data_IF_100100571505
#
_entry.id   IF_100100571505
#
_cell.length_a   1.000
_cell.length_b   1.000
_cell.length_c   1.000
_cell.angle_alpha   90.00
_cell.angle_beta   90.00
_cell.angle_gamma   90.00
#
_symmetry.space_group_name_H-M   'P 1'
#
loop_
_entity.id
_entity.type
_entity.pdbx_description
1 polymer ?
#
# COMPACT_ATOMS: atom_id res chain seq x y z
N UNK A 1 18.43 47.69 48.60
CA UNK A 1 20.09 48.02 47.71
C UNK A 1 20.03 47.38 46.12
N UNK A 2 19.96 47.84 45.15
CA UNK A 2 20.03 49.79 44.63
C UNK A 2 21.26 49.50 43.74
N UNK A 3 21.41 49.43 42.66
CA UNK A 3 22.28 50.09 41.75
C UNK A 3 21.82 49.40 40.05
N UNK A 4 21.50 50.01 39.52
CA UNK A 4 20.64 51.27 38.17
C UNK A 4 21.86 51.58 37.44
N UNK A 5 20.99 51.27 36.35
CA UNK A 5 21.03 52.36 35.30
C UNK A 5 20.26 51.79 33.78
N UNK A 6 19.18 52.54 33.25
CA UNK A 6 19.12 53.27 32.72
C UNK A 6 19.63 53.18 30.82
N UNK A 7 19.25 53.32 29.68
CA UNK A 7 17.62 53.80 29.22
C UNK A 7 17.64 53.99 28.18
N UNK A 8 17.12 53.66 26.73
CA UNK A 8 16.37 54.08 25.83
C UNK A 8 15.89 53.59 24.79
N UNK A 9 14.08 54.01 24.74
CA UNK A 9 12.99 53.48 23.71
C UNK A 9 13.22 54.30 22.60
N UNK A 10 13.11 53.69 21.89
CA UNK A 10 12.32 54.82 20.26
C UNK A 10 11.77 52.95 19.54
N UNK A 11 10.41 53.80 19.55
CA UNK A 11 9.07 53.14 18.69
C UNK A 11 9.07 53.42 17.16
N UNK A 12 8.93 52.95 16.29
CA UNK A 12 8.41 52.76 14.74
C UNK A 12 7.33 51.84 14.77
N UNK A 13 6.38 52.62 13.87
CA UNK A 13 4.74 52.28 13.32
C UNK A 13 5.14 51.27 11.88
N UNK A 14 4.90 50.26 11.41
CA UNK A 14 4.83 49.90 10.24
C UNK A 14 3.28 49.84 9.82
N UNK A 15 3.35 50.58 8.82
CA UNK A 15 2.11 51.08 7.81
C UNK A 15 1.86 49.28 6.82
N UNK A 16 0.95 49.19 6.70
CA UNK A 16 0.96 48.27 5.35
C UNK A 16 0.80 48.62 4.06
N UNK A 17 0.87 48.10 2.96
CA UNK A 17 0.84 48.11 1.63
C UNK A 17 -0.73 47.98 0.96
N UNK A 18 -1.14 49.00 0.47
CA UNK A 18 -1.99 49.27 -0.51
C UNK A 18 -1.74 48.76 -2.22
N UNK A 19 -3.10 48.49 -2.57
CA UNK A 19 -3.15 47.32 -4.14
C UNK A 19 -3.20 48.23 -4.90
N UNK A 20 -2.48 47.40 -6.13
CA UNK A 20 -2.08 48.00 -7.30
C UNK A 20 -3.52 47.61 -8.56
N UNK A 21 -4.33 48.39 -8.73
CA UNK A 21 -5.28 48.60 -9.90
C UNK A 21 -4.75 48.67 -10.97
N UNK A 22 -5.18 47.68 -12.21
CA UNK A 22 -5.01 48.07 -13.57
C UNK A 22 -6.11 48.45 -14.16
N UNK A 23 -6.72 49.16 -14.80
CA UNK A 23 -7.39 49.74 -15.72
C UNK A 23 -7.41 49.48 -17.27
N UNK A 24 -8.35 49.85 -18.02
CA UNK A 24 -8.45 48.76 -19.24
C UNK A 24 -8.07 49.57 -20.94
N UNK A 25 -8.23 49.02 -21.90
CA UNK A 25 -8.12 49.03 -23.13
C UNK A 25 -7.47 48.24 -24.38
N UNK A 26 -8.23 47.58 -25.11
CA UNK A 26 -9.39 47.96 -25.79
C UNK A 26 -9.08 47.25 -27.37
N UNK A 27 -10.14 46.78 -27.66
CA UNK A 27 -10.48 45.89 -29.03
C UNK A 27 -9.13 45.43 -30.49
N UNK A 28 -9.28 44.17 -30.64
CA UNK A 28 -9.95 44.12 -31.73
C UNK A 28 -10.38 42.44 -32.11
N UNK A 29 -11.23 41.91 -32.91
CA UNK A 29 -11.42 41.08 -33.97
C UNK A 29 -11.37 39.26 -33.58
N UNK A 30 -13.07 39.24 -33.56
CA UNK A 30 -12.67 37.10 -32.77
C UNK A 30 -12.56 36.48 -33.64
N UNK A 31 -12.21 35.49 -33.64
CA UNK A 31 -12.94 33.67 -34.64
C UNK A 31 -13.14 33.07 -33.50
N UNK A 32 -13.94 32.71 -33.20
CA UNK A 32 -14.71 31.38 -32.57
C UNK A 32 -14.71 30.64 -32.82
N UNK A 33 -13.67 29.87 -32.25
CA UNK A 33 -13.57 28.11 -32.16
C UNK A 33 -13.70 27.58 -30.70
N UNK A 34 -14.98 27.27 -30.87
CA UNK A 34 -15.56 26.69 -29.46
C UNK A 34 -14.73 25.14 -29.13
N UNK A 35 -13.86 25.23 -28.56
CA UNK A 35 -13.55 23.85 -28.19
C UNK A 35 -14.14 23.42 -27.39
N UNK A 36 -15.16 22.53 -27.11
CA UNK A 36 -16.28 21.37 -27.18
C UNK A 36 -15.21 21.19 -25.68
N UNK A 37 -15.93 21.27 -24.50
CA UNK A 37 -15.42 20.50 -23.33
C UNK A 37 -16.15 19.24 -23.38
N UNK A 38 -14.43 18.52 -23.28
CA UNK A 38 -15.47 16.64 -23.18
C UNK A 38 -16.17 16.77 -21.88
N UNK A 39 -17.71 16.91 -21.87
CA UNK A 39 -18.50 16.57 -20.80
C UNK A 39 -17.74 15.16 -20.09
N UNK A 40 -18.25 15.23 -18.40
CA UNK A 40 -17.51 14.20 -18.06
C UNK A 40 -17.80 13.11 -18.54
N UNK A 41 -16.53 12.13 -18.06
CA UNK A 41 -16.10 11.10 -18.24
C UNK A 41 -17.33 9.93 -17.51
N UNK A 42 -18.15 10.06 -18.50
CA UNK A 42 -18.94 8.59 -17.84
C UNK A 42 -18.40 7.11 -17.58
N UNK A 43 -18.19 6.93 -16.03
CA UNK A 43 -17.47 6.07 -15.55
C UNK A 43 -18.34 4.63 -15.40
N UNK A 44 -19.49 4.92 -16.53
CA UNK A 44 -20.37 3.55 -16.96
C UNK A 44 -20.26 2.97 -18.32
N UNK A 45 -19.15 2.30 -18.05
CA UNK A 45 -18.81 0.90 -19.02
C UNK A 45 -17.94 0.86 -19.61
N UNK A 46 -17.13 -0.03 -18.36
CA UNK A 46 -16.12 -1.06 -18.45
C UNK A 46 -16.67 -2.44 -17.97
N UNK A 47 -17.23 -3.34 -19.52
CA UNK A 47 -17.94 -4.30 -19.32
C UNK A 47 -16.71 -5.47 -19.10
N UNK A 48 -15.81 -5.41 -18.27
CA UNK A 48 -15.22 -6.50 -17.37
C UNK A 48 -15.08 -6.53 -15.80
N UNK A 49 -16.22 -6.18 -15.45
CA UNK A 49 -16.05 -6.21 -14.20
C UNK A 49 -16.23 -7.68 -13.04
N UNK A 50 -14.57 -8.34 -13.02
CA UNK A 50 -14.39 -9.12 -12.08
C UNK A 50 -15.16 -9.13 -10.22
N UNK A 51 -15.84 -9.67 -10.23
CA UNK A 51 -16.47 -9.56 -8.90
C UNK A 51 -16.43 -9.10 -7.89
N UNK A 52 -16.90 -7.93 -7.08
CA UNK A 52 -16.56 -6.85 -6.88
C UNK A 52 -16.89 -7.04 -4.76
N UNK A 53 -16.27 -6.62 -4.06
CA UNK A 53 -15.97 -6.82 -2.60
C UNK A 53 -17.14 -6.35 -1.68
N UNK A 54 -17.36 -6.74 -0.86
CA UNK A 54 -18.37 -6.26 0.34
C UNK A 54 -17.99 -5.54 1.33
N UNK A 55 -17.85 -4.38 1.21
CA UNK A 55 -17.97 -3.28 2.57
C UNK A 55 -18.97 -3.99 4.05
N UNK A 56 -18.03 -4.58 5.26
CA UNK A 56 -18.95 -4.84 6.08
C UNK A 56 -18.88 -4.02 7.59
N UNK A 57 -18.56 -3.49 6.99
CA UNK A 57 -18.50 -1.61 8.26
C UNK A 57 -19.45 -1.42 8.65
N UNK A 58 -20.46 -1.86 9.34
CA UNK A 58 -21.46 -1.90 10.44
C UNK A 58 -20.31 -0.64 11.44
N UNK A 59 -21.29 0.54 11.39
CA UNK A 59 -21.18 2.15 12.35
C UNK A 59 -21.08 3.22 11.61
N UNK A 60 -22.35 3.71 11.50
CA UNK A 60 -22.84 4.86 11.95
C UNK A 60 -22.51 5.95 11.13
N UNK A 61 -22.37 6.09 9.93
CA UNK A 61 -22.70 7.32 9.24
C UNK A 61 -24.03 7.06 7.97
N UNK A 62 -23.92 5.54 7.72
CA UNK A 62 -24.81 5.32 6.91
C UNK A 62 -26.18 6.17 7.41
N UNK A 63 -26.65 5.70 8.56
CA UNK A 63 -27.76 6.08 9.46
C UNK A 63 -28.24 8.03 8.95
N UNK A 64 -26.99 8.65 9.40
CA UNK A 64 -26.77 9.90 8.95
C UNK A 64 -27.28 10.03 7.47
N UNK A 65 -26.59 9.65 6.46
CA UNK A 65 -26.95 9.55 5.00
C UNK A 65 -28.11 9.21 4.34
N UNK A 66 -28.56 8.34 5.01
CA UNK A 66 -30.70 7.90 4.58
C UNK A 66 -31.09 8.69 4.91
N UNK A 67 -31.10 9.20 5.87
CA UNK A 67 -32.05 10.29 6.78
C UNK A 67 -31.93 11.84 6.43
N UNK A 68 -30.64 12.21 5.73
CA UNK A 68 -30.80 13.40 4.86
C UNK A 68 -30.94 13.56 3.87
N UNK A 69 -30.06 12.51 2.87
CA UNK A 69 -30.08 11.75 1.50
C UNK A 69 -31.46 10.77 0.99
N UNK A 70 -32.54 10.29 1.63
CA UNK A 70 -33.04 9.89 1.54
C UNK A 70 -32.59 7.94 1.43
N UNK A 71 -33.34 6.72 1.21
CA UNK A 71 -33.26 5.88 0.93
C UNK A 71 -32.99 5.39 -0.69
N UNK A 72 -31.49 4.67 -1.24
CA UNK A 72 -31.27 4.65 -2.46
C UNK A 72 -31.56 2.63 -2.63
N UNK A 73 -32.22 2.27 -2.16
CA UNK A 73 -31.84 1.29 -1.97
C UNK A 73 -33.04 0.01 -2.69
N UNK A 74 -34.12 0.86 -3.54
CA UNK A 74 -35.01 -0.04 -4.23
C UNK A 74 -34.52 -0.96 -5.62
N UNK A 75 -34.33 -1.66 -5.23
CA UNK A 75 -33.73 -2.82 -5.93
C UNK A 75 -32.75 -3.55 -5.72
N UNK A 76 -32.02 -4.94 -6.61
CA UNK A 76 -31.32 -6.01 -5.68
C UNK A 76 -30.05 -4.79 -5.78
N UNK A 77 -29.95 -5.37 -4.76
CA UNK A 77 -28.86 -4.96 -3.96
C UNK A 77 -27.20 -5.33 -3.83
N UNK A 78 -26.30 -4.41 -4.91
CA UNK A 78 -24.50 -4.45 -5.09
C UNK A 78 -23.93 -3.45 -4.20
N UNK A 79 -22.83 -4.03 -3.54
CA UNK A 79 -21.97 -2.39 -2.82
C UNK A 79 -21.07 -1.80 -3.32
N UNK A 80 -21.02 -2.09 -4.33
CA UNK A 80 -20.11 -0.79 -5.63
C UNK A 80 -21.23 -0.23 -6.18
N UNK A 81 -22.15 -0.79 -6.22
CA UNK A 81 -23.49 0.10 -6.61
C UNK A 81 -23.90 0.79 -5.43
N UNK A 82 -23.46 0.35 -4.63
CA UNK A 82 -24.27 0.96 -3.30
C UNK A 82 -23.34 2.01 -2.87
N UNK A 83 -21.90 2.27 -2.90
CA UNK A 83 -20.87 3.58 -2.78
C UNK A 83 -20.80 4.68 -4.14
N UNK A 84 -21.32 4.02 -5.17
CA UNK A 84 -21.59 5.12 -6.54
C UNK A 84 -22.59 5.76 -6.35
N UNK A 85 -23.77 4.78 -5.81
CA UNK A 85 -25.54 5.77 -5.40
C UNK A 85 -25.32 6.25 -4.46
N UNK A 86 -24.72 6.36 -3.32
CA UNK A 86 -24.23 7.31 -2.24
C UNK A 86 -23.91 8.58 -2.89
N UNK A 87 -22.68 8.65 -3.28
CA UNK A 87 -21.76 9.26 -3.83
C UNK A 87 -22.48 10.10 -5.05
N UNK A 88 -23.13 9.66 -5.81
CA UNK A 88 -24.16 10.17 -6.74
C UNK A 88 -25.13 11.12 -6.16
N UNK A 89 -26.07 10.07 -5.70
CA UNK A 89 -27.23 10.94 -4.37
C UNK A 89 -26.20 12.47 -3.73
N UNK A 90 -25.38 11.88 -3.16
CA UNK A 90 -24.90 13.28 -2.69
C UNK A 90 -23.96 14.56 -3.70
N UNK A 91 -23.62 14.23 -4.58
CA UNK A 91 -23.53 15.29 -5.36
C UNK A 91 -24.53 15.82 -5.83
N UNK A 92 -25.91 14.58 -5.93
CA UNK A 92 -27.16 15.86 -6.58
C UNK A 92 -27.59 16.10 -5.37
N UNK A 93 -27.64 16.54 -4.62
CA UNK A 93 -27.79 17.98 -3.89
C UNK A 93 -27.18 18.78 -3.52
N UNK A 94 -25.72 18.55 -4.25
CA UNK A 94 -25.24 19.87 -4.02
C UNK A 94 -25.52 20.86 -5.22
N UNK A 95 -25.62 22.42 -4.82
CA UNK A 95 -25.63 23.30 -5.85
C UNK A 95 -24.95 23.09 -7.22
N UNK A 96 -25.15 23.84 -7.85
CA UNK A 96 -24.28 23.98 -9.27
C UNK A 96 -22.75 24.80 -9.32
N UNK A 97 -22.62 25.91 -8.44
CA UNK A 97 -21.75 26.06 -7.93
C UNK A 97 -20.67 25.70 -6.71
N UNK A 98 -21.10 24.32 -6.00
CA UNK A 98 -20.26 23.80 -5.56
C UNK A 98 -19.88 22.93 -5.98
N UNK A 99 -20.83 22.23 -7.40
CA UNK A 99 -20.20 20.92 -8.57
C UNK A 99 -19.02 21.52 -8.81
N UNK A 100 -19.17 22.98 -9.70
CA UNK A 100 -18.35 23.35 -10.39
C UNK A 100 -16.87 23.62 -9.52
N UNK A 101 -17.04 23.93 -8.25
CA UNK A 101 -15.35 23.73 -7.69
C UNK A 101 -14.88 23.04 -7.04
N UNK A 102 -16.13 21.81 -7.09
CA UNK A 102 -15.08 20.11 -6.99
C UNK A 102 -14.76 20.04 -8.43
N UNK A 103 -15.33 19.98 -9.62
CA UNK A 103 -14.53 19.66 -10.46
C UNK A 103 -13.39 20.57 -11.20
N UNK A 104 -13.41 21.75 -10.92
CA UNK A 104 -12.09 22.63 -10.41
C UNK A 104 -11.03 21.93 -9.60
N UNK A 105 -11.24 21.56 -8.73
CA UNK A 105 -10.60 20.93 -7.74
C UNK A 105 -9.74 19.53 -8.22
N UNK A 106 -10.50 18.93 -9.10
CA UNK A 106 -10.24 17.46 -9.25
C UNK A 106 -9.24 17.74 -10.39
N UNK A 107 -10.09 18.70 -11.44
CA UNK A 107 -8.71 19.42 -12.50
C UNK A 107 -7.46 19.89 -12.36
N UNK A 108 -7.04 20.86 -10.99
CA UNK A 108 -5.58 20.93 -10.52
C UNK A 108 -5.33 20.08 -9.59
N UNK A 109 -5.75 19.41 -9.32
CA UNK A 109 -5.24 18.12 -8.77
C UNK A 109 -4.35 16.71 -9.75
N UNK A 110 -5.04 16.82 -10.73
CA UNK A 110 -5.08 16.11 -11.90
C UNK A 110 -3.60 16.72 -12.57
N UNK A 111 -3.45 17.91 -13.06
CA UNK A 111 -2.40 18.96 -13.50
C UNK A 111 -1.49 18.86 -12.68
N UNK A 112 -1.52 18.91 -11.23
CA UNK A 112 -0.02 18.25 -9.89
C UNK A 112 0.30 17.33 -10.50
N UNK A 113 -0.12 16.15 -10.50
CA UNK A 113 -0.29 15.19 -10.49
C UNK A 113 0.60 14.62 -11.88
N UNK A 114 0.37 15.45 -12.83
CA UNK A 114 0.81 15.12 -14.28
C UNK A 114 2.18 16.16 -14.55
N UNK A 115 2.56 17.32 -13.47
CA UNK A 115 3.61 17.78 -13.48
C UNK A 115 4.76 17.26 -12.50
N UNK A 116 4.37 16.73 -11.41
CA UNK A 116 5.40 15.74 -10.57
C UNK A 116 5.71 14.29 -11.38
N UNK A 117 5.19 14.09 -12.58
CA UNK A 117 5.28 13.19 -13.57
C UNK A 117 4.52 11.33 -12.88
N UNK A 118 3.53 11.54 -12.37
CA UNK A 118 3.11 10.22 -11.54
C UNK A 118 1.94 9.80 -12.66
N UNK A 119 1.85 9.89 -13.81
CA UNK A 119 1.48 9.35 -14.26
C UNK A 119 2.82 8.94 -15.79
N UNK A 120 4.00 9.37 -15.18
CA UNK A 120 5.01 9.39 -16.33
C UNK A 120 5.13 7.84 -16.50
N UNK A 121 5.46 7.03 -17.76
CA UNK A 121 5.71 5.85 -17.57
C UNK A 121 7.19 5.68 -18.13
N UNK A 122 7.98 4.89 -17.72
CA UNK A 122 9.65 4.82 -17.89
C UNK A 122 9.58 3.99 -19.35
N UNK A 123 10.96 4.36 -19.93
CA UNK A 123 11.18 3.52 -21.48
C UNK A 123 10.68 1.77 -20.80
N UNK A 124 10.36 1.30 -21.67
CA UNK A 124 9.88 -0.22 -21.60
C UNK A 124 10.79 -1.47 -20.90
N UNK A 125 12.26 -1.14 -21.93
CA UNK A 125 12.90 -1.88 -21.20
C UNK A 125 13.60 -1.74 -19.56
N UNK A 126 13.53 -0.57 -19.46
CA UNK A 126 13.64 0.19 -18.13
C UNK A 126 12.41 -0.45 -17.54
N UNK A 127 11.38 -0.64 -17.58
CA UNK A 127 10.33 -0.48 -16.68
C UNK A 127 10.07 -2.08 -16.47
N UNK A 128 10.64 -2.91 -17.60
CA UNK A 128 10.59 -4.37 -17.81
C UNK A 128 11.41 -4.73 -16.70
N UNK A 129 13.10 -3.91 -16.61
CA UNK A 129 14.19 -4.45 -15.81
C UNK A 129 13.79 -4.18 -14.26
N UNK A 130 12.99 -3.16 -13.72
CA UNK A 130 12.40 -3.18 -12.55
C UNK A 130 11.07 -4.09 -12.02
N UNK A 131 10.52 -4.09 -13.16
CA UNK A 131 9.04 -5.40 -12.95
C UNK A 131 9.92 -6.79 -12.20
N UNK A 132 10.74 -7.09 -13.12
CA UNK A 132 11.84 -8.49 -13.19
C UNK A 132 12.29 -8.41 -11.74
N UNK A 133 12.89 -7.32 -11.61
CA UNK A 133 13.68 -7.29 -10.26
C UNK A 133 12.69 -6.66 -8.91
N UNK A 134 11.67 -6.71 -9.04
CA UNK A 134 10.66 -6.97 -8.04
C UNK A 134 10.44 -8.10 -7.83
N UNK A 135 9.78 -8.86 -9.20
CA UNK A 135 9.51 -10.60 -8.91
C UNK A 135 10.54 -11.27 -8.68
N UNK A 136 12.03 -11.24 -8.78
CA UNK A 136 12.89 -11.78 -8.56
C UNK A 136 12.98 -12.25 -7.15
N UNK A 137 13.15 -10.66 -6.36
CA UNK A 137 14.10 -10.04 -5.20
C UNK A 137 12.74 -10.06 -4.19
N UNK A 138 11.29 -9.54 -4.21
CA UNK A 138 11.05 -8.86 -3.53
C UNK A 138 9.63 -9.87 -3.36
N UNK A 139 8.77 -10.14 -4.63
CA UNK A 139 7.87 -11.25 -4.74
C UNK A 139 7.78 -12.30 -3.95
N UNK A 140 8.62 -13.44 -3.69
CA UNK A 140 8.83 -14.10 -3.12
C UNK A 140 8.37 -13.96 -1.36
N UNK A 141 8.94 -12.89 -0.98
CA UNK A 141 8.41 -12.57 0.70
C UNK A 141 6.99 -11.64 0.31
N UNK A 142 6.59 -11.16 -0.60
CA UNK A 142 5.57 -10.62 -0.45
C UNK A 142 4.70 -11.20 -1.75
N UNK A 143 4.03 -11.58 -1.63
CA UNK A 143 3.34 -12.77 -2.85
C UNK A 143 1.99 -12.47 -2.88
N UNK A 144 1.46 -10.55 -3.29
CA UNK A 144 0.09 -9.98 -3.11
C UNK A 144 -0.37 -9.52 -4.13
N UNK A 145 0.46 -9.98 -5.45
CA UNK A 145 -0.27 -10.47 -6.68
C UNK A 145 -0.67 -11.42 -7.16
N UNK A 146 -1.24 -11.38 -8.19
CA UNK A 146 -1.88 -12.59 -9.16
C UNK A 146 -0.84 -12.48 -10.33
N UNK A 147 0.08 -13.33 -10.42
CA UNK A 147 1.19 -13.19 -11.54
C UNK A 147 0.29 -13.25 -12.63
N UNK A 148 -0.64 -13.90 -13.31
CA UNK A 148 -1.44 -14.10 -14.12
C UNK A 148 -2.45 -12.61 -14.77
N UNK A 149 -2.95 -12.19 -13.81
CA UNK A 149 -3.37 -10.97 -14.25
C UNK A 149 -2.84 -10.05 -14.37
N UNK A 150 -1.15 -9.87 -13.24
CA UNK A 150 -0.58 -8.92 -13.59
C UNK A 150 0.26 -8.33 -14.85
N UNK A 151 0.54 -9.65 -15.18
CA UNK A 151 1.00 -9.92 -16.49
C UNK A 151 0.06 -9.42 -17.70
N UNK A 152 -1.02 -9.77 -17.74
CA UNK A 152 -1.80 -9.15 -18.54
C UNK A 152 -1.91 -7.73 -18.51
N UNK A 153 -2.19 -7.27 -17.22
CA UNK A 153 -2.41 -5.91 -17.11
C UNK A 153 -1.20 -4.97 -17.37
N UNK A 154 0.01 -5.35 -17.23
CA UNK A 154 1.19 -5.05 -17.12
C UNK A 154 1.06 -5.08 -19.00
N UNK A 155 0.78 -5.72 -19.86
CA UNK A 155 1.09 -5.72 -21.09
C UNK A 155 0.25 -4.77 -22.19
N UNK A 156 -1.10 -5.00 -21.11
CA UNK A 156 -1.99 -4.16 -21.85
C UNK A 156 -1.91 -2.57 -21.49
N UNK A 157 -0.82 -2.61 -20.68
CA UNK A 157 -0.59 -1.09 -19.78
C UNK A 157 -1.58 -0.67 -19.24
N UNK A 158 -2.59 -1.49 -18.20
CA UNK A 158 -3.43 -1.06 -17.76
C UNK A 158 -3.22 -1.45 -16.43
N UNK A 159 -2.05 -1.97 -15.98
CA UNK A 159 -1.76 -1.46 -14.50
C UNK A 159 -1.70 -0.08 -13.82
N UNK A 160 -2.44 -0.44 -12.76
CA UNK A 160 -2.81 1.07 -11.84
C UNK A 160 -1.76 1.67 -12.05
N UNK A 161 -1.65 3.25 -12.53
CA UNK A 161 -0.27 4.07 -11.82
C UNK A 161 -0.03 4.16 -10.82
N UNK A 162 -0.92 4.13 -9.39
CA UNK A 162 -0.14 4.23 -8.11
C UNK A 162 0.23 2.89 -7.42
N UNK A 163 -0.45 1.77 -8.26
CA UNK A 163 0.40 0.36 -8.02
C UNK A 163 1.79 0.49 -8.66
N UNK A 164 1.73 0.59 -10.22
CA UNK A 164 3.12 1.17 -10.49
C UNK A 164 3.96 2.01 -10.00
N UNK A 165 4.06 2.93 -9.75
CA UNK A 165 4.67 3.72 -9.27
C UNK A 165 5.40 3.23 -7.80
N UNK A 166 4.51 2.45 -6.86
CA UNK A 166 4.95 1.99 -5.82
C UNK A 166 6.10 0.87 -5.98
N UNK A 167 5.32 -0.06 -7.28
CA UNK A 167 6.36 -1.44 -7.81
C UNK A 167 7.59 -1.00 -7.84
N UNK A 168 7.93 0.31 -8.92
CA UNK A 168 8.88 1.04 -8.96
C UNK A 168 10.06 1.12 -7.85
N UNK A 169 9.25 2.05 -7.05
CA UNK A 169 9.45 2.34 -5.98
C UNK A 169 10.51 1.13 -5.15
N UNK A 170 9.86 0.49 -4.92
CA UNK A 170 10.45 -1.47 -4.30
C UNK A 170 11.20 -1.35 -4.95
N UNK A 171 11.19 -2.39 -6.42
CA UNK A 171 12.50 -2.49 -7.47
C UNK A 171 13.78 -2.07 -7.67
N UNK A 172 13.18 -0.28 -7.98
CA UNK A 172 14.52 0.74 -7.85
C UNK A 172 15.57 0.73 -6.23
N UNK A 173 15.08 -0.12 -5.05
CA UNK A 173 15.96 0.09 -3.76
C UNK A 173 16.56 -1.37 -4.47
N UNK A 174 16.49 -2.20 -5.08
CA UNK A 174 17.17 -3.87 -5.27
C UNK A 174 18.03 -3.58 -6.70
N UNK A 175 17.43 -2.76 -7.83
CA UNK A 175 18.14 -3.01 -9.47
C UNK A 175 19.41 -2.70 -9.30
N UNK A 176 20.06 -2.90 -10.21
CA UNK A 176 21.90 -2.54 -10.32
C UNK A 176 21.65 -0.93 -10.44
N UNK A 177 22.68 -0.35 -10.34
CA UNK A 177 23.00 0.95 -10.48
C UNK A 177 22.96 1.78 -11.73
N UNK A 178 23.77 0.71 -12.25
CA UNK A 178 23.45 0.90 -14.08
C UNK A 178 22.58 1.10 -14.19
N UNK A 179 21.01 0.45 -14.05
CA UNK A 179 19.71 0.76 -14.32
C UNK A 179 19.28 2.12 -14.08
N UNK A 180 19.04 2.36 -12.75
CA UNK A 180 19.39 3.88 -12.12
C UNK A 180 19.99 4.95 -12.87
N UNK A 181 21.21 4.93 -13.49
CA UNK A 181 21.25 6.11 -14.12
C UNK A 181 20.99 5.87 -15.51
N UNK A 182 20.14 4.91 -16.30
CA UNK A 182 19.60 4.59 -17.44
C UNK A 182 18.55 5.11 -17.21
N UNK A 183 17.73 5.06 -16.41
CA UNK A 183 16.79 5.47 -15.31
C UNK A 183 16.26 6.98 -15.61
N UNK A 184 17.56 8.03 -15.69
CA UNK A 184 18.01 9.34 -15.61
C UNK A 184 18.04 9.79 -13.96
N UNK A 185 18.45 8.88 -12.98
CA UNK A 185 18.58 9.29 -11.85
C UNK A 185 19.95 9.22 -11.63
N UNK A 186 20.28 10.03 -10.88
CA UNK A 186 21.57 10.68 -9.98
C UNK A 186 21.97 9.38 -8.87
N UNK A 187 20.84 8.30 -8.46
CA UNK A 187 21.24 7.80 -7.42
C UNK A 187 20.07 6.85 -7.15
N UNK A 188 20.48 6.10 -6.39
CA UNK A 188 19.29 4.83 -6.04
C UNK A 188 18.64 5.31 -5.11
N UNK A 189 18.64 6.13 -4.07
CA UNK A 189 18.03 7.49 -3.01
C UNK A 189 17.30 8.12 -3.90
N UNK A 190 17.65 9.14 -5.12
CA UNK A 190 17.06 10.16 -5.63
C UNK A 190 15.48 9.50 -6.49
N UNK A 191 15.89 7.80 -7.34
CA UNK A 191 15.05 7.48 -7.78
C UNK A 191 13.69 6.79 -7.02
N UNK A 192 14.41 5.68 -5.69
CA UNK A 192 13.23 5.58 -4.66
C UNK A 192 12.39 6.47 -4.18
N UNK A 193 12.94 7.82 -3.68
CA UNK A 193 12.42 8.98 -3.46
C UNK A 193 11.29 9.59 -4.39
N UNK A 194 11.69 9.61 -6.04
CA UNK A 194 10.54 10.35 -6.95
C UNK A 194 9.60 9.02 -6.86
N UNK A 195 9.67 8.13 -6.92
CA UNK A 195 8.78 6.57 -7.20
C UNK A 195 8.21 6.71 -6.08
N UNK A 196 8.27 6.81 -4.63
CA UNK A 196 7.91 6.72 -3.61
C UNK A 196 6.78 8.13 -3.64
N UNK A 197 7.49 9.25 -4.08
CA UNK A 197 6.46 10.85 -3.39
C UNK A 197 5.50 10.56 -5.09
N UNK A 198 5.50 10.05 -6.37
CA UNK A 198 4.76 9.36 -7.41
C UNK A 198 3.41 9.21 -6.46
N UNK A 199 4.00 7.94 -6.03
CA UNK A 199 2.93 7.23 -5.49
C UNK A 199 2.74 7.22 -4.12
N UNK A 200 2.83 7.96 -3.54
CA UNK A 200 2.04 8.75 -2.45
C UNK A 200 0.67 9.56 -2.88
N UNK A 201 1.74 10.55 -4.12
CA UNK A 201 0.53 11.78 -4.18
C UNK A 201 -0.57 11.27 -4.83
N UNK A 202 -0.18 10.09 -5.60
CA UNK A 202 -1.31 8.97 -6.43
C UNK A 202 -2.74 9.11 -4.87
N UNK A 203 -2.46 7.99 -4.39
CA UNK A 203 -2.86 7.73 -3.18
C UNK A 203 -3.76 9.33 -2.21
N UNK A 204 -2.79 9.88 -1.75
CA UNK A 204 -2.96 11.54 -1.27
C UNK A 204 -4.10 12.12 -2.28
N UNK A 205 -4.56 11.79 -3.56
CA UNK A 205 -5.16 12.54 -4.44
C UNK A 205 -7.12 11.51 -4.70
N UNK A 206 -6.46 9.87 -4.14
CA UNK A 206 -7.68 8.93 -4.27
C UNK A 206 -7.95 8.80 -5.67
N UNK A 207 -6.62 8.69 -6.28
CA UNK A 207 -6.89 7.86 -8.10
C UNK A 207 -7.10 7.07 -7.94
N UNK A 208 -7.18 6.11 -7.21
CA UNK A 208 -7.18 4.62 -7.38
C UNK A 208 -8.42 4.23 -6.58
N UNK A 209 -9.34 3.60 -7.50
CA UNK A 209 -10.63 2.92 -6.95
C UNK A 209 -11.00 1.98 -6.67
N UNK A 210 -9.97 0.56 -7.23
CA UNK A 210 -9.68 -0.83 -6.70
C UNK A 210 -8.80 -0.51 -4.98
N UNK A 211 -10.04 -0.93 -4.57
CA UNK A 211 -9.07 -0.44 -3.27
C UNK A 211 -8.12 -2.43 -2.88
N UNK A 212 -8.41 -3.29 -3.46
CA UNK A 212 -6.67 -4.28 -3.19
C UNK A 212 -6.01 -3.47 -3.57
N UNK A 213 -5.55 -3.31 -5.09
CA UNK A 213 -4.16 -2.35 -5.58
C UNK A 213 -4.32 -1.43 -4.76
N UNK A 214 -4.73 -0.43 -4.26
CA UNK A 214 -4.70 0.05 -3.00
C UNK A 214 -3.59 0.09 -1.74
N UNK A 215 -4.35 -1.65 -1.02
CA UNK A 215 -3.53 -2.08 -0.25
C UNK A 215 -2.55 -2.64 -0.36
N UNK A 216 -2.44 -3.01 -1.84
CA UNK A 216 -0.97 -3.75 -2.68
C UNK A 216 -0.03 -2.20 -2.79
N UNK A 217 -0.62 -1.08 -2.76
CA UNK A 217 -0.08 0.00 -3.17
C UNK A 217 0.76 0.57 -1.82
N UNK A 218 -0.45 0.41 -0.78
CA UNK A 218 -0.20 0.76 0.91
C UNK A 218 1.02 0.25 1.30
N UNK A 219 0.91 -1.12 1.22
CA UNK A 219 2.01 -2.44 1.76
C UNK A 219 3.35 -2.13 0.98
N UNK A 220 3.52 -1.25 -0.24
CA UNK A 220 5.02 -1.50 -1.24
C UNK A 220 5.17 0.11 -0.34
N UNK A 221 4.44 1.52 -0.31
CA UNK A 221 4.95 2.16 0.42
C UNK A 221 5.60 2.19 1.72
N UNK A 222 4.78 1.13 2.30
CA UNK A 222 5.69 0.61 3.87
C UNK A 222 7.24 0.42 3.85
N UNK A 223 7.80 0.31 2.96
CA UNK A 223 8.89 0.04 2.58
C UNK A 223 10.09 1.47 2.58
N UNK A 224 9.32 2.66 2.82
CA UNK A 224 9.82 4.10 2.60
C UNK A 224 10.26 3.98 4.01
N UNK A 225 11.68 4.56 3.83
CA UNK A 225 12.32 4.94 5.41
C UNK A 225 12.63 6.28 4.85
N UNK A 226 12.57 7.31 4.74
CA UNK A 226 13.14 8.79 4.46
C UNK A 226 14.03 9.53 5.80
N UNK A 227 13.61 9.57 6.73
CA UNK A 227 14.08 10.55 7.28
C UNK A 227 13.58 9.41 8.91
N UNK A 228 14.11 9.58 10.33
CA UNK A 228 14.00 9.07 11.69
C UNK A 228 12.82 9.70 12.33
N UNK A 229 12.61 11.19 11.78
CA UNK A 229 11.55 11.95 12.43
C UNK A 229 10.47 12.47 10.77
N UNK A 230 10.18 11.87 9.79
CA UNK A 230 9.41 11.40 9.30
C UNK A 230 8.21 11.08 9.97
N UNK A 231 7.25 11.73 9.78
CA UNK A 231 5.95 11.29 10.62
C UNK A 231 4.82 9.72 9.73
N UNK A 232 5.22 10.00 8.61
CA UNK A 232 4.93 9.15 7.19
C UNK A 232 5.76 8.07 6.88
N UNK A 233 6.51 6.91 8.08
CA UNK A 233 7.59 6.05 8.31
C UNK A 233 6.76 4.94 7.44
N UNK A 234 8.01 3.57 7.99
CA UNK A 234 7.06 2.41 7.72
C UNK A 234 6.07 1.93 8.23
N UNK A 235 6.12 2.26 9.70
CA UNK A 235 4.66 2.17 10.54
C UNK A 235 3.34 2.68 10.22
N UNK A 236 3.76 3.65 9.74
CA UNK A 236 2.44 4.60 9.28
C UNK A 236 1.68 4.09 7.93
N UNK A 237 2.38 3.62 7.30
CA UNK A 237 1.96 3.03 5.85
C UNK A 237 1.44 1.37 6.33
N UNK A 238 2.32 0.86 7.13
CA UNK A 238 2.02 -0.61 7.29
C UNK A 238 0.61 -0.33 8.24
N UNK A 239 0.12 0.53 8.74
CA UNK A 239 -0.89 0.93 9.68
C UNK A 239 -2.25 1.11 8.48
N UNK A 240 -2.31 1.99 7.36
CA UNK A 240 -3.05 2.40 6.74
C UNK A 240 -3.18 0.86 5.71
N UNK A 241 -2.16 0.21 5.27
CA UNK A 241 -2.62 -1.27 4.64
C UNK A 241 -3.26 -2.14 5.27
N UNK A 242 -3.10 -2.26 6.59
CA UNK A 242 -3.97 -3.23 7.90
C UNK A 242 -4.96 -2.47 7.76
N UNK A 243 -5.30 -1.21 7.86
CA UNK A 243 -6.64 -0.53 8.29
C UNK A 243 -7.37 -0.89 7.27
N UNK A 244 -7.02 -0.67 5.99
CA UNK A 244 -7.89 -0.75 4.81
C UNK A 244 -8.38 -2.12 4.22
N UNK A 245 -6.82 -3.43 4.76
CA UNK A 245 -7.03 -4.83 4.84
C UNK A 245 -8.22 -5.04 5.64
N UNK A 246 -8.63 -4.94 6.74
CA UNK A 246 -9.32 -5.03 7.79
C UNK A 246 -11.30 -4.08 7.23
N UNK A 247 -10.67 -3.07 7.15
CA UNK A 247 -12.12 -2.82 5.90
C UNK A 247 -13.00 -3.65 5.12
N UNK A 248 -11.97 -3.91 4.21
CA UNK A 248 -12.48 -5.23 3.43
C UNK A 248 -12.49 -5.90 4.05
N UNK A 249 -12.47 -6.30 5.12
CA UNK A 249 -12.71 -7.74 5.90
C UNK A 249 -11.68 -9.16 5.71
N UNK A 250 -10.83 -8.84 5.08
CA UNK A 250 -9.45 -9.48 4.60
C UNK A 250 -8.65 -10.47 5.62
N UNK A 251 -8.78 -10.50 6.86
CA UNK A 251 -9.01 -10.69 8.20
C UNK A 251 -10.31 -11.48 8.67
N UNK A 252 -11.28 -11.90 8.26
CA UNK A 252 -12.05 -12.72 8.15
C UNK A 252 -12.41 -13.53 7.38
N UNK A 253 -12.61 -14.83 7.99
CA UNK A 253 -13.34 -16.36 7.03
C UNK A 253 -14.48 -16.24 6.40
N UNK A 254 -15.19 -15.65 6.88
CA UNK A 254 -16.49 -15.17 5.89
C UNK A 254 -16.39 -15.01 4.91
N UNK A 255 -15.82 -13.22 4.79
CA UNK A 255 -15.64 -12.65 3.16
C UNK A 255 -15.53 -13.45 2.59
N UNK A 256 -14.64 -15.06 2.15
CA UNK A 256 -13.69 -15.51 1.31
C UNK A 256 -15.03 -16.47 1.17
N UNK A 257 -16.19 -16.96 1.40
CA UNK A 257 -17.12 -17.13 1.51
C UNK A 257 -17.94 -16.86 -0.02
N UNK A 258 -17.84 -17.68 -0.92
CA UNK A 258 -18.75 -17.86 -2.45
C UNK A 258 -17.42 -17.26 -3.48
N UNK A 259 -16.53 -16.81 -2.87
CA UNK A 259 -15.33 -16.47 -3.98
C UNK A 259 -14.85 -17.39 -4.66
N UNK A 260 -14.53 -17.05 -6.17
CA UNK A 260 -13.70 -18.08 -6.78
C UNK A 260 -12.43 -18.74 -5.65
N UNK A 261 -11.64 -19.53 -6.27
CA UNK A 261 -10.66 -19.91 -5.61
C UNK A 261 -9.57 -19.21 -5.18
N UNK A 262 -8.88 -18.82 -6.87
CA UNK A 262 -7.96 -17.54 -7.46
C UNK A 262 -8.16 -16.58 -6.30
N UNK A 263 -9.02 -16.06 -6.51
CA UNK A 263 -9.23 -14.91 -5.61
C UNK A 263 -8.94 -14.81 -3.83
N UNK A 264 -9.81 -16.16 -3.57
CA UNK A 264 -9.52 -16.27 -1.88
C UNK A 264 -7.82 -16.33 -1.48
N UNK A 265 -7.57 -17.40 -2.74
CA UNK A 265 -5.98 -17.64 -2.57
C UNK A 265 -4.89 -16.03 -2.48
N UNK A 266 -5.27 -15.27 -3.48
CA UNK A 266 -4.90 -13.57 -3.60
C UNK A 266 -5.44 -12.98 -2.11
N UNK A 267 -6.78 -13.17 -1.46
CA UNK A 267 -6.73 -12.18 -0.33
C UNK A 267 -6.18 -13.25 0.31
N UNK A 268 -6.02 -14.33 0.77
CA UNK A 268 -4.95 -14.93 1.88
C UNK A 268 -3.21 -14.65 2.06
N UNK A 269 -3.24 -14.36 0.85
CA UNK A 269 -1.60 -14.25 0.43
C UNK A 269 -1.65 -12.41 1.04
N UNK A 270 -2.59 -11.64 0.42
CA UNK A 270 -2.76 -10.14 0.72
C UNK A 270 -2.50 -10.28 2.12
N UNK A 271 -3.40 -10.69 3.19
CA UNK A 271 -3.82 -10.53 4.38
C UNK A 271 -2.40 -11.39 5.33
N UNK A 272 -1.93 -12.35 4.85
CA UNK A 272 -0.71 -12.97 6.10
C UNK A 272 0.29 -11.79 5.59
N UNK A 273 0.21 -11.37 4.37
CA UNK A 273 1.57 -10.55 4.15
C UNK A 273 1.42 -9.28 4.76
N UNK A 274 0.88 -8.60 4.49
CA UNK A 274 0.36 -7.54 5.45
C UNK A 274 0.04 -7.50 7.25
N UNK A 275 -0.16 -8.73 7.67
CA UNK A 275 0.02 -9.48 9.09
C UNK A 275 1.07 -9.20 9.79
N UNK A 276 2.18 -10.01 8.49
CA UNK A 276 3.50 -10.37 9.10
C UNK A 276 4.69 -9.26 9.06
N UNK A 277 4.40 -8.58 8.16
CA UNK A 277 5.00 -7.39 7.70
C UNK A 277 4.64 -6.33 9.10
N UNK A 278 3.47 -5.86 9.75
CA UNK A 278 3.31 -5.36 10.27
C UNK A 278 3.53 -6.00 12.03
N UNK A 279 3.90 -7.17 12.13
CA UNK A 279 4.25 -7.94 13.56
C UNK A 279 5.48 -7.04 13.32
N UNK A 280 6.77 -7.63 12.27
CA UNK A 280 7.94 -7.33 11.92
C UNK A 280 8.36 -6.02 12.15
N UNK A 281 7.32 -5.27 11.83
CA UNK A 281 7.86 -3.62 11.66
C UNK A 281 6.92 -2.90 13.11
N UNK A 282 6.28 -3.58 13.92
CA UNK A 282 6.38 -3.80 15.37
C UNK A 282 6.85 -3.93 16.06
N UNK A 283 8.13 -4.73 15.88
CA UNK A 283 9.12 -5.49 16.48
C UNK A 283 10.28 -4.87 16.13
N UNK A 284 10.88 -4.40 15.35
CA UNK A 284 11.58 -3.27 14.33
C UNK A 284 11.89 -2.31 15.02
N UNK A 285 10.59 -1.36 15.09
CA UNK A 285 10.49 -0.03 15.26
C UNK A 285 9.79 0.14 17.00
N UNK A 286 10.02 -0.78 17.84
CA UNK A 286 9.17 -0.71 19.17
C UNK A 286 8.42 -0.03 19.52
N UNK A 287 7.05 -0.60 18.41
CA UNK A 287 5.71 -0.13 18.36
C UNK A 287 4.82 -1.46 19.10
N UNK A 288 3.57 -1.29 18.71
CA UNK A 288 2.57 -1.88 19.41
C UNK A 288 1.88 -2.21 17.53
N UNK A 289 1.82 -3.56 17.65
CA UNK A 289 1.15 -4.07 16.05
C UNK A 289 -0.41 -3.44 16.04
N UNK A 290 -0.63 -2.74 14.72
CA UNK A 290 -1.58 -2.50 14.53
C UNK A 290 -3.14 -3.57 14.15
N UNK A 291 -2.40 -5.06 14.07
CA UNK A 291 -3.14 -6.04 14.05
C UNK A 291 -3.63 -6.47 15.26
N UNK A 292 -4.66 -6.83 15.75
CA UNK A 292 -4.82 -7.73 16.76
C UNK A 292 -5.40 -9.44 16.51
N UNK A 293 -5.40 -10.04 16.40
CA UNK A 293 -5.69 -12.05 16.68
C UNK A 293 -6.88 -12.18 17.20
N UNK A 294 -6.81 -11.15 18.22
CA UNK A 294 -8.24 -11.64 18.68
C UNK A 294 -9.26 -11.89 17.50
N UNK A 295 -9.25 -10.93 16.51
CA UNK A 295 -10.78 -10.96 15.74
C UNK A 295 -10.07 -11.29 13.88
N UNK A 296 -8.99 -11.98 14.34
CA UNK A 296 -8.64 -12.44 13.29
C UNK A 296 -9.05 -13.84 12.97
N UNK A 297 -9.82 -14.68 11.99
CA UNK A 297 -10.15 -15.99 11.93
C UNK A 297 -9.67 -16.51 10.34
N UNK A 298 -8.98 -15.48 9.56
CA UNK A 298 -8.66 -16.50 8.59
C UNK A 298 -7.54 -17.73 8.87
N UNK A 299 -7.83 -18.67 8.10
CA UNK A 299 -6.86 -20.06 7.85
C UNK A 299 -5.04 -19.33 7.49
N UNK A 300 -4.45 -20.43 8.09
CA UNK A 300 -3.11 -19.71 7.91
C UNK A 300 -2.74 -20.24 6.46
N UNK A 301 -1.92 -19.65 5.72
CA UNK A 301 -1.53 -19.42 4.79
C UNK A 301 -0.84 -21.06 4.21
N UNK A 302 -1.05 -21.34 3.07
CA UNK A 302 -0.86 -22.75 2.64
C UNK A 302 0.19 -22.94 1.33
N UNK A 303 1.05 -23.61 1.25
CA UNK A 303 1.82 -23.72 -0.03
C UNK A 303 1.30 -23.54 -1.45
N UNK A 304 0.07 -24.53 -1.12
CA UNK A 304 -1.77 -23.97 -1.99
C UNK A 304 -1.59 -22.79 -2.61
N UNK A 305 -1.35 -22.08 -1.82
CA UNK A 305 -2.02 -21.04 -1.79
C UNK A 305 -0.80 -19.87 -2.64
N UNK A 306 0.17 -19.97 -2.62
CA UNK A 306 1.33 -19.99 -3.43
C UNK A 306 1.55 -20.18 -4.72
N UNK A 307 1.39 -21.30 -4.52
CA UNK A 307 1.24 -22.50 -6.19
C UNK A 307 0.72 -21.69 -7.07
N UNK A 308 0.79 -20.96 -7.89
CA UNK A 308 0.11 -20.06 -9.47
C UNK A 308 0.03 -22.23 -10.36
N UNK A 309 -1.41 -21.94 -10.70
CA UNK A 309 -1.69 -22.81 -11.84
C UNK A 309 -0.29 -22.71 -12.93
N UNK A 310 0.59 -23.57 -12.79
CA UNK A 310 1.83 -23.81 -14.25
C UNK A 310 1.18 -23.28 -15.36
N UNK A 311 0.31 -24.01 -15.80
CA UNK A 311 -0.20 -23.10 -17.05
C UNK A 311 -0.96 -21.81 -17.63
N UNK A 312 -1.18 -20.89 -15.98
CA UNK A 312 -0.76 -19.74 -16.02
C UNK A 312 -0.36 -18.38 -16.12
N UNK A 313 1.03 -18.91 -15.68
CA UNK A 313 2.03 -17.62 -16.05
C UNK A 313 2.61 -17.60 -17.09
N UNK A 314 1.90 -16.66 -17.51
CA UNK A 314 2.26 -16.51 -19.32
C UNK A 314 3.60 -16.01 -20.05
N UNK A 315 4.61 -15.60 -18.82
CA UNK A 315 6.08 -14.89 -18.84
C UNK A 315 6.80 -15.23 -17.78
N UNK A 316 7.61 -16.54 -18.23
CA UNK A 316 8.52 -16.58 -16.68
C UNK A 316 9.71 -15.61 -16.97
N UNK A 317 9.70 -15.01 -17.79
CA UNK A 317 11.44 -14.37 -17.94
C UNK A 317 10.95 -12.95 -17.12
N UNK A 318 9.60 -12.36 -17.43
CA UNK A 318 9.46 -11.41 -16.66
C UNK A 318 9.53 -11.39 -14.91
N UNK A 319 8.75 -12.73 -15.22
CA UNK A 319 8.09 -12.48 -13.26
C UNK A 319 9.01 -13.32 -12.60
N UNK A 320 9.79 -13.95 -13.27
CA UNK A 320 10.47 -15.30 -12.61
C UNK A 320 9.91 -16.65 -12.30
N UNK A 321 10.45 -17.59 -12.02
CA UNK A 321 10.29 -18.48 -11.10
C UNK A 321 10.88 -18.56 -9.58
N UNK A 322 9.43 -19.08 -8.75
CA UNK A 322 9.27 -18.97 -7.61
C UNK A 322 10.22 -20.38 -7.27
N UNK A 323 11.08 -20.66 -6.15
CA UNK A 323 12.13 -21.56 -5.91
C UNK A 323 10.94 -22.54 -4.48
N UNK A 324 11.18 -23.82 -4.75
CA UNK A 324 10.27 -24.42 -3.62
C UNK A 324 10.60 -23.76 -2.27
N UNK A 325 11.84 -23.38 -1.59
CA UNK A 325 12.44 -22.66 -0.90
C UNK A 325 12.12 -21.36 -0.35
N UNK A 326 11.58 -21.06 -1.47
CA UNK A 326 10.99 -19.01 -1.63
C UNK A 326 9.58 -19.36 -0.99
N UNK A 327 8.90 -20.66 -1.73
CA UNK A 327 7.63 -20.91 -1.06
C UNK A 327 7.29 -21.19 0.41
N UNK A 328 8.28 -21.97 0.65
CA UNK A 328 8.12 -22.29 2.12
C UNK A 328 8.03 -21.43 2.63
N UNK A 329 9.26 -20.85 2.68
CA UNK A 329 9.75 -19.47 3.55
C UNK A 329 8.50 -18.38 4.02
N UNK A 330 7.84 -17.81 2.91
CA UNK A 330 6.43 -16.91 2.89
C UNK A 330 5.48 -17.60 4.41
N UNK A 331 5.03 -19.14 4.16
CA UNK A 331 4.65 -19.90 4.65
C UNK A 331 4.58 -19.59 6.34
N UNK A 332 6.27 -20.47 6.67
CA UNK A 332 7.12 -20.53 7.67
C UNK A 332 6.95 -19.15 8.32
N UNK A 333 7.12 -18.04 7.42
CA UNK A 333 7.57 -16.51 8.34
C UNK A 333 6.27 -16.31 8.69
N UNK A 334 5.14 -16.90 8.20
CA UNK A 334 3.77 -16.24 8.59
C UNK A 334 3.93 -16.79 9.83
N UNK A 335 3.68 -18.32 10.14
CA UNK A 335 3.95 -18.73 11.39
C UNK A 335 4.19 -18.30 12.41
N UNK A 336 5.87 -17.68 12.23
CA UNK A 336 6.78 -17.27 13.26
C UNK A 336 6.38 -15.84 13.46
N UNK A 337 5.64 -14.61 12.29
CA UNK A 337 4.91 -13.52 12.93
C UNK A 337 3.96 -13.79 13.68
N UNK A 338 2.97 -14.97 14.05
CA UNK A 338 1.97 -15.13 14.55
C UNK A 338 2.78 -15.47 16.02
N UNK A 339 3.65 -16.46 16.10
CA UNK A 339 4.33 -16.66 17.19
C UNK A 339 5.13 -15.39 18.06
N UNK A 340 5.41 -14.63 17.02
CA UNK A 340 6.14 -13.24 17.44
C UNK A 340 5.17 -12.16 18.17
N UNK A 341 3.86 -12.11 17.32
CA UNK A 341 3.23 -11.61 17.91
C UNK A 341 2.72 -11.48 19.32
N UNK A 342 2.54 -12.68 19.25
CA UNK A 342 1.99 -13.70 20.96
C UNK A 342 3.49 -13.33 21.78
N UNK A 343 4.61 -13.42 21.33
CA UNK A 343 5.30 -12.83 22.35
C UNK A 343 5.79 -11.58 22.66
N UNK A 344 5.62 -10.68 21.64
CA UNK A 344 5.39 -8.98 21.90
C UNK A 344 3.94 -8.64 23.04
N UNK A 345 2.79 -9.21 22.65
CA UNK A 345 1.73 -8.90 23.68
C UNK A 345 2.43 -9.45 25.17
N UNK A 346 3.24 -10.67 25.63
CA UNK A 346 3.71 -10.66 26.61
C UNK A 346 4.58 -9.89 27.36
N UNK A 347 5.75 -9.38 26.19
CA UNK A 347 6.64 -8.74 26.75
C UNK A 347 5.98 -6.72 27.00
N UNK A 348 5.51 -6.60 26.06
CA UNK A 348 4.85 -5.14 26.10
C UNK A 348 3.39 -5.08 26.57
N UNK A 349 2.83 -6.34 26.52
CA UNK A 349 1.33 -6.07 27.56
C UNK A 349 0.95 -5.76 28.26
N UNK A 350 0.19 -4.57 28.80
CA UNK A 350 -0.48 -4.18 30.12
C UNK A 350 0.26 -4.88 31.08
N UNK A 351 -0.36 -6.29 31.27
CA UNK A 351 -0.11 -7.32 32.33
C UNK A 351 1.33 -8.62 31.39
N UNK A 352 2.66 -7.74 31.94
CA UNK A 352 3.58 -8.42 31.95
C UNK A 352 3.61 -9.49 32.97
N UNK A 353 4.02 -10.97 32.60
CA UNK A 353 4.11 -11.93 33.21
C UNK A 353 5.39 -12.57 32.75
N UNK A 354 6.56 -12.78 33.42
CA UNK A 354 7.45 -13.99 33.21
C UNK A 354 7.44 -15.26 32.81
N UNK A 355 6.39 -15.76 33.39
CA UNK A 355 6.40 -16.83 33.07
C UNK A 355 5.50 -17.33 31.23
N UNK A 356 4.56 -15.94 30.89
CA UNK A 356 4.09 -16.22 29.28
C UNK A 356 5.15 -15.73 28.53
N UNK A 357 6.28 -14.85 29.49
CA UNK A 357 7.33 -14.58 27.98
C UNK A 357 8.59 -15.80 28.37
N UNK A 358 8.54 -16.60 29.15
CA UNK A 358 9.40 -17.11 28.87
C UNK A 358 8.73 -18.58 27.99
N UNK A 359 7.58 -18.86 28.22
CA UNK A 359 6.91 -19.96 27.26
C UNK A 359 6.85 -19.51 25.84
N UNK A 360 6.43 -17.90 25.36
CA UNK A 360 6.60 -17.63 24.41
C UNK A 360 7.73 -17.46 23.58
N UNK A 361 8.97 -17.77 24.07
CA UNK A 361 10.32 -17.96 23.94
C UNK A 361 10.99 -19.02 23.50
N UNK A 362 10.36 -19.74 24.03
CA UNK A 362 10.28 -21.31 24.25
C UNK A 362 9.90 -22.21 23.18
N UNK A 363 8.40 -21.41 22.88
CA UNK A 363 8.09 -21.82 21.76
C UNK A 363 8.18 -21.40 20.12
N UNK A 364 9.02 -20.07 20.23
CA UNK A 364 9.88 -20.11 19.60
C UNK A 364 11.06 -20.37 18.78
N UNK A 365 11.64 -21.12 20.28
CA UNK A 365 13.15 -21.80 20.36
C UNK A 365 12.83 -23.23 19.65
N UNK A 366 11.45 -23.69 20.30
CA UNK A 366 11.15 -25.53 19.30
C UNK A 366 10.43 -24.74 17.83
N UNK A 367 10.17 -24.16 17.78
CA UNK A 367 9.88 -23.89 16.65
C UNK A 367 10.90 -23.99 15.10
N UNK A 368 11.79 -23.79 15.84
CA UNK A 368 13.23 -24.06 14.63
C UNK A 368 12.89 -25.35 13.71
N UNK A 369 12.58 -26.36 15.03
CA UNK A 369 13.05 -27.69 15.13
C UNK A 369 11.59 -27.98 13.82
N UNK A 370 10.95 -27.65 14.00
CA UNK A 370 9.61 -27.88 12.94
C UNK A 370 9.67 -27.50 11.33
N UNK A 371 10.72 -26.44 11.20
CA UNK A 371 10.87 -25.99 10.03
C UNK A 371 11.20 -27.65 8.78
N UNK A 372 10.85 -27.37 7.82
CA UNK A 372 10.98 -28.73 7.04
C UNK A 372 12.51 -28.24 6.60
N UNK A 373 12.71 -29.81 6.28
CA UNK A 373 14.53 -29.95 5.77
C UNK A 373 15.17 -28.29 4.82
N UNK A 374 13.96 -28.04 3.84
CA UNK A 374 14.94 -27.14 3.25
C UNK A 374 14.65 -26.03 3.80
N UNK A 375 13.97 -25.81 4.09
CA UNK A 375 14.98 -24.41 5.26
C UNK A 375 15.55 -24.27 6.54
N UNK A 376 16.13 -25.71 7.16
CA UNK A 376 16.72 -26.49 7.55
C UNK A 376 18.59 -26.02 7.33
N UNK A 377 18.60 -26.02 6.12
CA UNK A 377 20.05 -26.28 5.62
C UNK A 377 20.47 -25.38 5.07
N UNK A 378 21.22 -24.70 5.96
CA UNK A 378 22.48 -23.22 5.06
C UNK A 378 23.31 -23.95 4.31
N UNK A 379 22.66 -24.20 2.68
CA UNK A 379 23.82 -24.36 1.48
C UNK A 379 25.39 -23.69 1.84
N UNK A 380 25.92 -23.61 1.28
CA UNK A 380 27.84 -23.44 1.49
C UNK A 380 27.76 -22.15 0.65
N UNK A 381 26.75 -21.77 -0.23
CA UNK A 381 26.74 -20.41 -0.74
C UNK A 381 25.45 -19.88 -0.97
N UNK A 382 25.61 -18.60 -0.81
CA UNK A 382 24.16 -17.90 -0.36
C UNK A 382 23.56 -17.30 -1.73
N UNK A 383 22.48 -17.59 -2.23
CA UNK A 383 22.23 -17.09 -3.30
C UNK A 383 20.35 -16.77 -3.90
N UNK A 384 19.61 -16.53 -4.16
CA UNK A 384 18.18 -16.16 -4.24
C UNK A 384 17.40 -17.43 -5.14
N UNK A 385 18.69 -18.40 -5.41
CA UNK A 385 17.73 -19.89 -6.08
C UNK A 385 18.32 -20.74 -4.89
N UNK A 386 19.01 -20.37 -3.59
CA UNK A 386 19.53 -21.11 -2.34
C UNK A 386 19.89 -20.66 -1.85
N UNK A 387 19.38 -20.64 -0.15
CA UNK A 387 20.30 -20.28 0.96
C UNK A 387 19.86 -18.96 1.36
N UNK A 388 19.57 -18.50 0.67
CA UNK A 388 19.11 -16.26 0.88
C UNK A 388 17.53 -16.88 1.89
N UNK A 389 16.56 -17.56 1.09
CA UNK A 389 15.22 -17.73 2.35
C UNK A 389 15.37 -18.18 3.56
N UNK A 390 16.37 -19.27 3.44
CA UNK A 390 16.41 -20.26 4.49
C UNK A 390 17.18 -19.01 5.80
N UNK A 391 18.23 -18.44 5.45
CA UNK A 391 19.26 -17.13 5.92
C UNK A 391 18.43 -16.22 6.48
N UNK A 392 17.17 -15.89 5.92
CA UNK A 392 16.46 -14.79 6.28
C UNK A 392 15.29 -15.08 7.32
N UNK A 393 14.96 -16.57 7.23
CA UNK A 393 13.90 -17.02 8.07
C UNK A 393 14.73 -17.46 9.76
N UNK A 394 16.11 -17.65 9.50
CA UNK A 394 16.81 -17.89 10.81
C UNK A 394 17.06 -16.54 11.35
N UNK A 395 17.82 -15.42 10.63
CA UNK A 395 17.99 -14.39 10.95
C UNK A 395 16.51 -13.50 11.29
N UNK A 396 15.75 -13.80 11.38
CA UNK A 396 14.54 -13.04 11.67
C UNK A 396 14.22 -13.79 13.19
N UNK A 397 14.08 -15.01 13.26
CA UNK A 397 13.96 -16.06 14.47
C UNK A 397 15.00 -15.66 15.77
N UNK A 398 16.06 -15.65 15.17
CA UNK A 398 17.20 -14.75 16.02
C UNK A 398 17.09 -13.62 16.95
N UNK A 399 16.71 -12.56 15.93
CA UNK A 399 16.53 -11.51 16.05
C UNK A 399 15.06 -11.21 16.74
N UNK A 400 14.03 -11.91 17.03
CA UNK A 400 13.03 -12.36 17.97
C UNK A 400 13.70 -12.76 19.25
N UNK A 401 14.35 -13.76 19.24
CA UNK A 401 14.85 -14.31 20.90
C UNK A 401 15.86 -13.06 21.25
N UNK A 402 16.58 -12.08 20.74
CA UNK A 402 17.67 -11.58 21.23
C UNK A 402 16.23 -10.12 22.20
N UNK A 403 15.48 -10.19 21.68
CA UNK A 403 14.59 -8.87 22.39
C UNK A 403 15.10 -9.10 23.69
N UNK A 404 14.81 -10.30 24.71
CA UNK A 404 15.12 -10.12 26.32
C UNK A 404 16.28 -9.35 26.75
N UNK A 405 17.04 -9.27 25.36
CA UNK A 405 18.54 -9.00 26.28
C UNK A 405 18.77 -7.35 26.20
#
# INVERSE_FOLDING_TARGET
MSSRTKTKVASRESAGPHPIQYGPSGDEAGVSDQVRSPGFINRTNDSDRGKEMVYYGDSFNLNYVLREMGNPFQGDFDSTSFKLSIEELYLNHLGQQTKDQLDAHECSERIRLQEIGAFQRLDKEISDALVQTFFAVVYPHCPIFDLSEFHTKYKAEQVSPLVLQALYFVGAAHCEVSLIEKAGFANRYMATFTFYQRAKALYDANYESDAIATVQALYLLSYWWGSPLEQKDMWHWTGLAVGLAQTLGLHQSKTYAGLPERQRKLWRRIWWTVYSHDILMALILGNTPHVNEAYCSVPFLSEADIEDDEEDIPDTHLLGSQTQESRLYIVYFVDLAKRTSQCLEALFGACSDESRIQSSLDRISSWQSILPQVLQRNGSAISLQSGYWTSLIHLTCQFVQSIRN
#
